data_IF_564044922333
#
_entry.id   IF_564044922333
#
_cell.length_a   1.000
_cell.length_b   1.000
_cell.length_c   1.000
_cell.angle_alpha   90.00
_cell.angle_beta   90.00
_cell.angle_gamma   90.00
#
_symmetry.space_group_name_H-M   'P 1'
#
loop_
_entity.id
_entity.type
_entity.pdbx_description
1 polymer ?
#
# COMPACT_ATOMS: atom_id res chain seq x y z
N UNK A 1 -18.37 -29.26 -19.23
CA UNK A 1 -18.68 -28.70 -17.53
C UNK A 1 -17.64 -27.81 -16.89
N UNK A 2 -18.29 -26.78 -17.73
CA UNK A 2 -17.70 -24.83 -17.04
C UNK A 2 -18.19 -25.40 -15.47
N UNK A 3 -17.35 -25.83 -14.66
CA UNK A 3 -17.58 -25.26 -13.06
C UNK A 3 -17.71 -23.89 -12.59
N UNK A 4 -18.51 -23.79 -11.97
CA UNK A 4 -18.75 -21.94 -11.67
C UNK A 4 -16.90 -21.66 -11.27
N UNK A 5 -16.82 -20.12 -11.92
CA UNK A 5 -15.75 -19.13 -11.81
C UNK A 5 -15.45 -18.32 -10.56
N UNK A 6 -16.78 -18.90 -9.50
CA UNK A 6 -16.31 -18.11 -8.30
C UNK A 6 -15.50 -18.73 -7.31
N UNK A 7 -15.24 -20.20 -7.20
CA UNK A 7 -13.96 -20.47 -6.45
C UNK A 7 -12.72 -20.20 -6.71
N UNK A 8 -12.10 -20.08 -7.66
CA UNK A 8 -10.84 -19.40 -7.77
C UNK A 8 -10.38 -18.03 -7.74
N UNK A 9 -11.65 -17.22 -7.86
CA UNK A 9 -12.01 -16.28 -7.66
C UNK A 9 -11.56 -15.66 -5.62
N UNK A 10 -12.20 -16.37 -5.03
CA UNK A 10 -12.69 -15.66 -3.84
C UNK A 10 -11.74 -16.39 -3.49
N UNK A 11 -10.39 -17.52 -3.65
CA UNK A 11 -8.75 -18.15 -3.21
C UNK A 11 -8.28 -17.36 -3.46
N UNK A 12 -8.20 -16.41 -4.35
CA UNK A 12 -7.42 -15.12 -4.86
C UNK A 12 -7.25 -13.80 -4.28
N UNK A 13 -9.01 -13.65 -4.01
CA UNK A 13 -8.91 -12.41 -3.05
C UNK A 13 -8.66 -12.96 -1.36
N UNK A 14 -8.73 -14.09 -1.09
CA UNK A 14 -8.34 -14.35 0.05
C UNK A 14 -6.90 -14.47 0.22
N UNK A 15 -6.05 -14.66 -0.49
CA UNK A 15 -5.12 -14.84 -0.64
C UNK A 15 -4.25 -13.08 -0.55
N UNK A 16 -5.20 -12.68 -1.59
CA UNK A 16 -4.48 -10.77 -1.22
C UNK A 16 -4.98 -10.16 0.04
N UNK A 17 -6.20 -10.36 0.69
CA UNK A 17 -6.73 -9.81 1.39
C UNK A 17 -5.87 -10.34 3.03
N UNK A 18 -5.12 -11.56 2.72
CA UNK A 18 -4.16 -12.18 4.11
C UNK A 18 -3.39 -11.29 3.84
N UNK A 19 -2.49 -10.63 3.11
CA UNK A 19 -1.39 -9.77 2.71
C UNK A 19 -1.94 -8.48 3.44
N UNK A 20 -2.95 -7.77 3.32
CA UNK A 20 -3.45 -6.55 3.37
C UNK A 20 -3.48 -6.72 5.39
N UNK A 21 -4.70 -8.09 5.69
CA UNK A 21 -4.54 -7.98 7.13
C UNK A 21 -3.26 -8.47 7.70
N UNK A 22 -2.21 -8.75 8.01
CA UNK A 22 -1.10 -9.04 7.88
C UNK A 22 -0.32 -7.92 8.32
N UNK A 23 -0.35 -6.99 7.18
CA UNK A 23 -0.26 -5.65 7.64
C UNK A 23 -1.11 -4.55 8.51
N UNK A 24 -2.45 -4.66 8.52
CA UNK A 24 -2.78 -4.07 9.34
C UNK A 24 -2.87 -4.44 10.65
N UNK A 25 -2.32 -5.79 11.06
CA UNK A 25 -2.40 -5.89 12.20
C UNK A 25 -0.61 -5.33 12.41
N UNK A 26 0.20 -5.47 11.79
CA UNK A 26 1.43 -4.80 12.05
C UNK A 26 1.40 -3.39 11.97
N UNK A 27 0.58 -2.94 11.83
CA UNK A 27 0.16 -1.38 11.63
C UNK A 27 -0.62 -1.43 12.83
N UNK A 28 -1.33 -1.95 13.19
CA UNK A 28 -1.94 -1.88 14.64
C UNK A 28 -1.32 -2.59 16.33
N UNK A 29 -0.05 -3.30 15.87
CA UNK A 29 0.89 -3.40 16.72
C UNK A 29 2.00 -2.35 17.08
N UNK A 30 2.64 -1.76 15.91
CA UNK A 30 2.68 -0.69 15.95
C UNK A 30 2.55 0.62 16.43
N UNK A 31 1.03 0.79 16.19
CA UNK A 31 -0.29 1.71 17.20
C UNK A 31 -0.12 1.19 18.38
N UNK A 32 -0.09 0.25 18.66
CA UNK A 32 -0.35 -0.20 20.48
C UNK A 32 0.64 -0.14 21.02
N UNK A 33 2.19 -0.37 20.47
CA UNK A 33 3.29 -0.18 21.04
C UNK A 33 3.24 1.28 21.03
N UNK A 34 3.09 2.41 20.66
CA UNK A 34 3.87 3.59 20.42
C UNK A 34 2.57 4.22 21.13
N UNK A 35 1.11 3.28 21.49
CA UNK A 35 0.11 4.27 22.45
C UNK A 35 0.79 4.28 23.45
N UNK A 36 1.36 3.50 24.32
CA UNK A 36 2.09 3.41 25.78
C UNK A 36 3.26 4.61 25.85
N UNK A 37 3.40 5.06 24.86
CA UNK A 37 4.79 6.15 24.52
C UNK A 37 3.92 7.61 24.60
N UNK A 38 4.10 8.46 25.53
CA UNK A 38 3.35 10.35 24.97
C UNK A 38 2.98 10.40 24.01
N UNK A 39 3.48 9.96 22.98
CA UNK A 39 3.92 10.40 21.46
C UNK A 39 2.87 10.85 20.77
N UNK A 40 1.44 10.06 21.43
CA UNK A 40 -0.18 10.19 20.56
C UNK A 40 -1.47 10.80 21.43
N UNK A 41 -2.02 12.16 20.53
CA UNK A 41 -3.33 12.22 21.22
C UNK A 41 -4.12 11.36 20.90
N UNK A 42 -5.40 11.93 21.50
CA UNK A 42 -6.79 10.99 21.17
C UNK A 42 -7.20 10.64 19.67
N UNK A 43 -6.45 11.46 18.56
CA UNK A 43 -6.47 11.16 17.20
C UNK A 43 -6.06 10.25 15.91
N UNK A 44 -4.85 9.03 17.19
CA UNK A 44 -3.89 8.52 16.46
C UNK A 44 -3.06 8.90 15.46
N UNK A 45 -2.13 10.39 15.55
CA UNK A 45 -1.64 11.04 15.04
C UNK A 45 -0.15 11.35 15.85
N UNK A 46 0.58 10.90 15.04
CA UNK A 46 1.79 11.57 15.83
C UNK A 46 2.67 13.11 15.85
N UNK A 47 2.74 13.06 16.98
CA UNK A 47 2.85 14.46 17.50
C UNK A 47 4.40 15.10 17.05
N UNK A 48 5.47 13.95 16.86
CA UNK A 48 6.48 14.81 17.18
C UNK A 48 6.88 15.24 15.13
N UNK A 49 7.23 16.64 14.95
CA UNK A 49 7.09 17.07 14.46
C UNK A 49 8.58 16.51 13.43
N UNK A 50 9.69 16.21 14.17
CA UNK A 50 10.81 15.65 13.39
C UNK A 50 10.19 14.00 13.25
N UNK A 51 9.44 13.41 13.59
CA UNK A 51 8.99 12.07 13.00
C UNK A 51 7.89 12.27 12.03
N UNK A 52 7.45 13.41 11.95
CA UNK A 52 6.21 13.14 10.74
C UNK A 52 7.36 13.86 9.18
N UNK A 53 8.30 14.80 9.93
CA UNK A 53 9.20 15.47 9.10
C UNK A 53 9.81 13.94 8.11
N UNK A 54 10.70 13.14 8.66
CA UNK A 54 11.18 11.80 8.47
C UNK A 54 10.60 10.84 7.69
N UNK A 55 8.70 10.99 7.98
CA UNK A 55 8.17 9.91 7.38
C UNK A 55 7.91 10.93 5.73
N UNK A 56 7.35 11.77 5.91
CA UNK A 56 7.33 12.99 4.52
C UNK A 56 8.33 12.37 3.68
N UNK A 57 9.83 13.20 4.04
CA UNK A 57 11.13 12.68 3.72
C UNK A 57 11.04 11.28 2.87
N UNK A 58 10.44 10.12 4.24
CA UNK A 58 11.20 9.04 4.29
C UNK A 58 10.06 8.51 2.58
N UNK A 59 9.08 8.59 2.63
CA UNK A 59 7.86 8.92 1.60
C UNK A 59 8.32 9.65 -0.07
N UNK A 60 9.09 10.52 0.40
CA UNK A 60 9.36 11.02 -0.65
C UNK A 60 10.49 10.60 -1.69
N UNK A 61 11.72 10.57 -0.96
CA UNK A 61 12.54 9.24 -1.14
C UNK A 61 12.31 7.52 -1.75
N UNK A 62 10.94 7.21 -1.30
CA UNK A 62 10.47 5.75 -1.74
C UNK A 62 9.69 6.19 -2.92
N UNK A 63 9.56 7.48 -3.26
CA UNK A 63 8.54 7.69 -4.40
C UNK A 63 9.63 7.43 -5.48
N UNK A 64 11.10 8.16 -5.63
CA UNK A 64 12.43 8.11 -6.69
C UNK A 64 12.31 6.60 -6.82
N UNK A 65 12.11 5.75 -5.43
CA UNK A 65 13.30 4.43 -5.73
C UNK A 65 12.71 3.55 -6.72
N UNK A 66 14.03 3.08 -7.44
CA UNK A 66 13.86 1.70 -8.71
C UNK A 66 13.30 0.91 -8.27
N UNK A 67 13.22 0.42 -7.27
CA UNK A 67 12.55 -0.50 -6.49
C UNK A 67 10.65 -0.65 -6.53
N UNK A 68 10.06 0.35 -6.14
CA UNK A 68 9.04 1.32 -5.93
C UNK A 68 8.88 1.07 -7.79
N UNK A 69 9.42 1.24 -8.63
CA UNK A 69 8.99 1.49 -9.82
C UNK A 69 8.80 0.17 -10.76
N UNK A 70 9.53 -0.40 -10.10
CA UNK A 70 9.52 -1.63 -10.88
C UNK A 70 8.67 -2.65 -10.07
N UNK A 71 8.00 -2.47 -8.91
CA UNK A 71 7.03 -2.96 -8.41
C UNK A 71 5.67 -2.70 -8.80
N UNK A 72 5.33 -0.83 -9.44
CA UNK A 72 4.25 -0.70 -9.60
C UNK A 72 4.07 -1.00 -11.02
N UNK A 73 5.03 -1.35 -12.36
CA UNK A 73 5.10 -2.13 -13.18
C UNK A 73 4.38 -3.58 -13.09
N UNK A 74 4.73 -3.97 -12.29
CA UNK A 74 4.13 -5.66 -11.99
C UNK A 74 2.77 -5.42 -11.33
N UNK A 75 2.38 -4.29 -10.35
CA UNK A 75 0.82 -4.34 -9.72
C UNK A 75 0.23 -4.02 -11.08
N UNK A 76 0.32 -3.16 -12.17
CA UNK A 76 -0.08 -2.17 -12.88
C UNK A 76 -0.66 -2.99 -14.43
N UNK A 77 0.20 -4.60 -14.13
CA UNK A 77 -0.27 -5.41 -14.91
C UNK A 77 -0.89 -7.10 -14.59
N UNK A 78 -2.39 -6.63 -14.35
CA UNK A 78 -2.64 -7.53 -13.26
C UNK A 78 -2.67 -9.26 -14.33
N UNK A 79 -2.96 -8.41 -15.71
CA UNK A 79 -3.22 -9.77 -17.02
C UNK A 79 -1.75 -10.13 -17.05
N UNK A 80 -0.78 -9.29 -17.04
CA UNK A 80 0.67 -10.08 -17.08
C UNK A 80 1.26 -10.93 -16.79
N UNK A 81 0.63 -10.29 -15.33
CA UNK A 81 0.91 -11.57 -13.97
C UNK A 81 0.71 -12.86 -14.05
N UNK A 82 -1.30 -12.06 -14.03
CA UNK A 82 -1.88 -13.99 -13.77
C UNK A 82 -1.57 -14.83 -14.64
N UNK A 83 -0.88 -14.49 -16.18
CA UNK A 83 -1.13 -15.51 -17.23
C UNK A 83 0.83 -16.21 -16.55
N UNK A 84 1.40 -15.67 -16.78
CA UNK A 84 3.14 -15.91 -16.39
C UNK A 84 2.72 -16.70 -15.09
N UNK A 85 1.99 -16.21 -14.21
CA UNK A 85 2.34 -16.81 -12.90
C UNK A 85 0.97 -17.55 -12.66
N UNK A 86 0.21 -18.34 -13.81
CA UNK A 86 -0.66 -18.90 -13.55
C UNK A 86 -0.60 -20.32 -13.02
N UNK A 87 -1.39 -20.36 -11.94
CA UNK A 87 -1.36 -21.85 -11.40
C UNK A 87 -3.06 -22.47 -10.93
N UNK A 88 -3.27 -23.99 -11.72
CA UNK A 88 -4.47 -23.91 -11.49
C UNK A 88 -4.83 -24.71 -10.22
N UNK A 89 -6.50 -24.37 -9.73
CA UNK A 89 -6.84 -25.35 -8.37
C UNK A 89 -6.77 -23.68 -7.69
N UNK A 90 -7.37 -24.57 -6.64
CA UNK A 90 -7.60 -23.17 -4.69
C UNK A 90 -5.90 -22.83 -4.63
N UNK A 91 -4.86 -23.50 -4.25
CA UNK A 91 -3.96 -23.60 -3.73
C UNK A 91 -3.44 -22.55 -4.41
N UNK A 92 -3.73 -22.33 -5.74
CA UNK A 92 -3.06 -21.71 -6.79
C UNK A 92 -3.47 -20.54 -7.12
N UNK A 93 -4.88 -20.53 -6.79
CA UNK A 93 -5.47 -18.95 -6.56
C UNK A 93 -4.95 -18.16 -5.70
N UNK A 94 -4.92 -18.89 -4.24
CA UNK A 94 -4.35 -18.36 -3.21
C UNK A 94 -2.87 -17.61 -3.37
N UNK A 95 -1.74 -18.29 -3.79
CA UNK A 95 -0.80 -18.25 -3.80
C UNK A 95 -0.56 -16.98 -4.93
N UNK A 96 -1.36 -16.86 -6.28
CA UNK A 96 -1.06 -15.78 -6.82
C UNK A 96 -2.00 -14.57 -6.15
N UNK A 97 -3.01 -15.01 -5.55
CA UNK A 97 -3.33 -13.43 -4.46
C UNK A 97 -2.75 -13.09 -3.58
N UNK A 98 -2.02 -13.93 -3.23
CA UNK A 98 -0.81 -13.11 -1.98
C UNK A 98 0.31 -12.86 -3.01
N UNK A 99 0.99 -13.34 -4.15
CA UNK A 99 2.21 -12.66 -4.67
C UNK A 99 1.15 -11.59 -5.09
N UNK A 100 0.46 -11.17 -5.87
CA UNK A 100 -0.58 -9.95 -6.31
C UNK A 100 -0.19 -8.52 -5.00
N UNK A 101 -0.91 -9.26 -3.77
CA UNK A 101 -0.74 -8.67 -2.83
C UNK A 101 0.42 -8.06 -2.12
N UNK A 102 1.33 -8.69 -2.27
CA UNK A 102 2.41 -8.15 -1.71
C UNK A 102 3.33 -7.22 -2.74
N UNK A 103 3.22 -7.30 -3.87
CA UNK A 103 3.35 -6.15 -4.81
C UNK A 103 2.65 -5.36 -4.33
N UNK A 104 1.44 -5.54 -4.63
CA UNK A 104 0.61 -4.13 -4.32
C UNK A 104 0.40 -3.57 -3.17
N UNK A 105 0.99 -4.19 -2.11
CA UNK A 105 1.52 -3.44 -0.79
C UNK A 105 2.74 -3.15 -1.02
N UNK A 106 3.56 -3.41 -1.24
CA UNK A 106 5.65 -3.06 -1.36
C UNK A 106 5.24 -1.71 -2.32
N UNK A 107 4.47 -1.54 -3.11
CA UNK A 107 4.51 -0.54 -4.07
C UNK A 107 4.08 0.70 -3.09
N UNK A 108 2.82 0.40 -2.51
CA UNK A 108 2.53 1.61 -2.08
C UNK A 108 2.25 1.64 -0.07
N UNK A 109 3.27 0.98 0.45
CA UNK A 109 3.17 0.20 2.30
C UNK A 109 3.83 2.12 2.52
N UNK A 110 4.67 2.57 1.65
CA UNK A 110 5.19 3.97 2.32
C UNK A 110 4.27 5.25 2.27
N UNK A 111 3.91 4.92 1.72
CA UNK A 111 2.46 6.23 1.18
C UNK A 111 1.38 5.59 2.68
N UNK A 112 1.00 4.86 2.69
CA UNK A 112 0.51 3.92 3.83
C UNK A 112 0.37 4.37 5.44
N UNK A 113 1.88 5.01 5.46
CA UNK A 113 2.29 5.14 6.26
C UNK A 113 2.24 6.91 6.51
N UNK A 114 2.01 7.77 5.72
CA UNK A 114 1.05 9.00 5.74
C UNK A 114 0.04 8.96 6.35
N UNK A 115 -0.28 8.23 6.63
CA UNK A 115 -2.04 8.40 7.58
C UNK A 115 -1.72 8.14 8.67
N UNK A 116 -0.05 8.15 9.52
CA UNK A 116 0.27 8.31 10.71
C UNK A 116 0.16 9.50 10.92
N UNK A 117 1.11 10.30 9.71
CA UNK A 117 1.14 11.81 9.29
C UNK A 117 -0.12 12.80 9.61
N UNK A 118 -1.31 12.47 9.23
CA UNK A 118 -2.59 13.14 8.90
C UNK A 118 -3.57 12.51 10.45
N UNK A 119 -3.17 11.42 10.54
CA UNK A 119 -3.93 10.89 11.92
C UNK A 119 -5.25 9.85 11.27
N UNK A 120 -5.70 8.49 11.42
CA UNK A 120 -6.18 7.71 11.25
C UNK A 120 -7.55 7.75 11.35
N UNK A 121 -8.25 8.61 12.11
CA UNK A 121 -9.24 9.08 12.58
C UNK A 121 -9.78 10.15 11.28
N UNK A 122 -8.80 10.64 10.52
CA UNK A 122 -9.37 11.58 9.52
C UNK A 122 -10.01 10.90 8.03
N UNK A 123 -10.88 10.59 8.11
CA UNK A 123 -11.55 10.09 6.90
C UNK A 123 -11.09 11.04 5.72
N UNK A 124 -11.28 12.37 5.21
CA UNK A 124 -10.96 13.07 3.97
C UNK A 124 -9.03 12.58 4.24
N UNK A 125 -8.27 12.41 4.96
CA UNK A 125 -6.94 11.89 4.94
C UNK A 125 -6.79 10.63 4.45
N UNK A 126 -7.77 10.04 4.92
CA UNK A 126 -7.73 8.37 4.08
C UNK A 126 -8.06 8.17 2.92
N UNK A 127 -9.47 9.32 2.67
CA UNK A 127 -9.32 9.47 1.11
C UNK A 127 -8.62 9.55 0.51
N UNK A 128 -8.01 11.18 0.56
CA UNK A 128 -6.66 11.74 -0.27
C UNK A 128 -6.11 11.07 -0.46
N UNK A 129 -5.31 9.89 0.81
CA UNK A 129 -4.04 8.88 0.50
C UNK A 129 -4.68 7.43 -0.53
N UNK A 130 -5.90 7.40 -0.21
CA UNK A 130 -6.41 6.42 -1.27
C UNK A 130 -6.69 6.36 -2.68
N UNK A 131 -6.46 7.95 -2.65
CA UNK A 131 -7.06 8.50 -4.05
C UNK A 131 -6.34 8.89 -4.96
N UNK A 132 -4.70 8.98 -3.81
CA UNK A 132 -3.05 9.49 -4.75
C UNK A 132 -3.02 8.16 -4.71
N UNK A 133 -2.60 6.79 -4.51
CA UNK A 133 -2.25 5.35 -4.30
C UNK A 133 -3.25 5.06 -5.83
N UNK A 134 -4.27 5.25 -6.05
CA UNK A 134 -5.41 4.74 -7.14
C UNK A 134 -4.87 5.73 -8.04
N UNK A 135 -4.34 7.02 -8.51
CA UNK A 135 -4.16 7.92 -9.74
C UNK A 135 -2.66 6.86 -9.57
N UNK A 136 -2.17 6.81 -8.55
CA UNK A 136 -0.65 7.02 -9.01
C UNK A 136 -0.91 5.11 -9.37
N UNK A 137 -1.59 4.52 -9.29
CA UNK A 137 -1.56 2.75 -9.83
C UNK A 137 -2.62 2.86 -11.53
N UNK A 138 -3.44 4.07 -11.62
CA UNK A 138 -4.44 4.08 -12.86
C UNK A 138 -4.21 4.88 -13.28
N UNK A 139 -3.18 5.97 -13.49
CA UNK A 139 -2.60 6.63 -14.45
C UNK A 139 -1.38 6.11 -15.53
N UNK A 140 -1.96 6.67 -16.59
CA UNK A 140 -0.44 6.00 -17.74
C UNK A 140 0.31 6.96 -17.74
N UNK A 141 0.87 7.93 -17.00
CA UNK A 141 1.79 8.58 -16.46
C UNK A 141 2.21 8.49 -14.97
N UNK A 142 1.86 7.52 -14.18
CA UNK A 142 2.22 7.03 -13.06
C UNK A 142 3.39 7.80 -12.41
N UNK A 143 4.60 7.19 -13.03
CA UNK A 143 6.04 7.40 -12.82
C UNK A 143 6.41 8.70 -12.75
N UNK A 144 5.40 9.72 -13.67
CA UNK A 144 5.59 11.67 -13.58
C UNK A 144 4.98 12.00 -12.16
N UNK A 145 3.55 11.28 -12.34
CA UNK A 145 2.97 11.62 -11.17
C UNK A 145 3.64 11.48 -9.60
N UNK A 146 4.69 10.44 -9.49
CA UNK A 146 5.06 10.09 -8.18
C UNK A 146 6.21 10.67 -8.32
N UNK A 147 6.83 11.20 -9.52
CA UNK A 147 8.19 12.09 -8.97
C UNK A 147 7.71 13.40 -8.41
N UNK A 148 6.60 13.83 -9.03
CA UNK A 148 5.82 15.11 -8.80
C UNK A 148 5.94 15.55 -7.27
N UNK A 149 5.20 14.25 -6.98
CA UNK A 149 4.63 14.27 -5.38
C UNK A 149 5.61 13.68 -4.44
N UNK A 150 6.51 12.81 -5.23
CA UNK A 150 7.92 12.80 -4.51
C UNK A 150 8.87 13.77 -3.89
N UNK A 151 9.18 14.52 -4.80
CA UNK A 151 9.52 16.30 -4.73
C UNK A 151 8.58 16.67 -3.42
N UNK A 152 7.13 16.95 -4.06
CA UNK A 152 6.49 17.81 -2.95
C UNK A 152 6.20 17.44 -1.64
N UNK A 153 6.39 15.91 -1.29
CA UNK A 153 6.10 15.33 0.04
C UNK A 153 8.16 15.65 0.41
N UNK A 154 9.12 15.58 -0.43
CA UNK A 154 10.86 16.03 0.49
C UNK A 154 10.73 17.54 0.43
N UNK A 155 9.81 18.28 -0.16
CA UNK A 155 9.84 19.57 0.13
C UNK A 155 8.89 19.81 1.49
N UNK A 156 8.15 19.14 1.60
CA UNK A 156 7.09 19.60 3.14
C UNK A 156 7.43 18.84 4.19
N UNK A 157 8.42 18.22 4.07
CA UNK A 157 9.11 17.27 5.20
C UNK A 157 10.51 18.25 5.77
#
# INVERSE_FOLDING_TARGET
PLGSPYPPLAFFTLGYLLVWGGFSIVAALAQGGLSETHIFHNSLRITSPYLNGALLLGAGLWQFSPIKRTCLRHCRSPVHYLTTHWRPGATGALHMGAGHGVFCFGCCWFLMALLFVGGVMNPYWIIGVAAYVLLEKLSPRGETFAKLSGAMLIVAG
#
